data_IF_467605940726
#
_entry.id   IF_467605940726
#
_cell.length_a   1.000
_cell.length_b   1.000
_cell.length_c   1.000
_cell.angle_alpha   90.00
_cell.angle_beta   90.00
_cell.angle_gamma   90.00
#
_symmetry.space_group_name_H-M   'P 1'
#
loop_
_entity.id
_entity.type
_entity.pdbx_description
1 polymer ?
#
# COMPACT_ATOMS: atom_id res chain seq x y z
N UNK A 1 9.17 -5.51 8.11
CA UNK A 1 8.55 -5.59 7.27
C UNK A 1 8.17 -4.68 6.53
N UNK A 2 8.09 -4.08 5.78
CA UNK A 2 7.47 -2.87 4.37
C UNK A 2 6.38 -3.21 3.83
N UNK A 3 4.96 -2.19 3.61
CA UNK A 3 4.57 -2.79 2.66
C UNK A 3 3.92 -1.67 1.58
N UNK A 4 4.51 -1.95 0.65
CA UNK A 4 4.70 -0.77 -0.32
C UNK A 4 3.21 -0.59 -0.83
N UNK A 5 2.71 1.10 -0.57
CA UNK A 5 1.09 1.14 -1.17
C UNK A 5 1.50 1.60 -2.44
N UNK A 6 1.05 1.10 -3.63
CA UNK A 6 0.89 1.96 -4.65
C UNK A 6 -0.27 2.78 -5.52
N UNK A 7 -0.24 4.07 -5.38
CA UNK A 7 -1.31 5.31 -5.18
C UNK A 7 -1.32 5.77 -6.57
N UNK A 8 -2.55 6.27 -6.95
CA UNK A 8 -3.23 7.10 -7.95
C UNK A 8 -4.05 8.60 -7.15
N UNK A 9 -3.03 9.42 -6.75
CA UNK A 9 -3.54 10.77 -6.30
C UNK A 9 -4.27 11.40 -7.14
N UNK A 10 -4.34 11.24 -8.23
CA UNK A 10 -5.48 12.05 -9.11
C UNK A 10 -6.61 11.51 -9.10
N UNK A 11 -6.95 10.53 -8.70
CA UNK A 11 -8.31 9.91 -8.71
C UNK A 11 -8.61 9.04 -7.14
N UNK A 12 -7.45 9.01 -5.85
CA UNK A 12 -7.97 8.73 -4.87
C UNK A 12 -8.02 7.48 -4.80
N UNK A 13 -6.92 6.56 -5.81
CA UNK A 13 -7.04 5.10 -5.63
C UNK A 13 -5.90 4.88 -4.98
N UNK A 14 -5.73 3.29 -4.87
CA UNK A 14 -4.76 2.53 -4.26
C UNK A 14 -4.56 1.03 -4.85
N UNK A 15 -3.27 0.81 -5.25
CA UNK A 15 -3.54 -0.71 -5.93
C UNK A 15 -3.93 -2.11 -4.87
N UNK A 16 -4.53 -2.62 -4.71
CA UNK A 16 -4.83 -3.92 -3.75
C UNK A 16 -4.70 -5.01 -4.77
N UNK A 17 -3.81 -6.16 -4.11
CA UNK A 17 -3.84 -7.69 -4.37
C UNK A 17 -4.73 -8.55 -3.44
N UNK A 18 -5.65 -9.55 -4.22
CA UNK A 18 -6.51 -10.32 -3.60
C UNK A 18 -5.39 -11.42 -2.60
N UNK A 19 -5.99 -11.79 -1.64
CA UNK A 19 -5.37 -12.76 -0.89
C UNK A 19 -6.20 -13.83 -0.51
N UNK A 20 -5.65 -14.91 -0.91
CA UNK A 20 -6.49 -16.23 -1.07
C UNK A 20 -6.82 -16.63 0.76
N UNK A 21 -7.41 -16.02 1.06
CA UNK A 21 -8.18 -16.52 2.44
C UNK A 21 -9.02 -17.66 2.14
N UNK A 22 -9.34 -18.53 3.28
CA UNK A 22 -9.70 -19.84 2.86
C UNK A 22 -11.44 -19.65 3.12
N UNK A 23 -11.95 -18.38 3.61
CA UNK A 23 -13.74 -18.07 3.36
C UNK A 23 -14.06 -16.99 3.37
N UNK A 24 -12.73 -15.78 3.25
CA UNK A 24 -13.70 -14.48 3.09
C UNK A 24 -12.67 -13.95 1.75
N UNK A 25 -13.14 -12.70 0.58
CA UNK A 25 -12.38 -11.98 0.34
C UNK A 25 -11.66 -11.14 0.52
N UNK A 26 -10.33 -10.97 1.02
CA UNK A 26 -9.34 -10.29 1.55
C UNK A 26 -8.36 -9.67 0.53
N UNK A 27 -7.91 -8.41 1.05
CA UNK A 27 -7.50 -7.16 -0.01
C UNK A 27 -6.02 -7.43 0.65
N UNK A 28 -5.01 -6.94 0.19
CA UNK A 28 -4.11 -6.65 0.96
C UNK A 28 -2.80 -6.21 -0.10
N UNK A 29 -1.87 -5.54 0.23
CA UNK A 29 -0.85 -4.87 -0.13
C UNK A 29 0.50 -6.06 -0.43
N UNK A 30 1.45 -5.74 -1.30
CA UNK A 30 2.61 -6.81 -1.23
C UNK A 30 3.38 -6.12 0.55
N UNK A 31 3.67 -7.61 1.04
CA UNK A 31 4.87 -7.77 1.97
C UNK A 31 5.64 -8.13 1.66
N UNK A 32 7.09 -6.85 2.00
CA UNK A 32 8.38 -6.96 1.82
C UNK A 32 9.04 -7.24 2.25
N UNK A 33 10.50 -8.48 2.59
CA UNK A 33 11.11 -7.86 3.68
C UNK A 33 12.01 -7.07 3.81
N UNK A 34 12.72 -6.70 5.21
CA UNK A 34 13.66 -5.43 5.01
C UNK A 34 14.82 -6.03 5.80
N UNK A 35 15.90 -5.76 4.89
CA UNK A 35 17.58 -6.36 5.43
C UNK A 35 17.80 -5.06 6.48
N UNK A 36 18.67 -6.26 7.13
CA UNK A 36 19.71 -5.24 8.30
C UNK A 36 20.36 -3.91 7.93
N UNK A 37 19.48 -2.82 8.59
CA UNK A 37 19.97 -1.51 8.31
C UNK A 37 19.44 -0.78 7.04
N UNK A 38 18.84 -1.61 6.63
CA UNK A 38 18.21 -1.03 5.45
C UNK A 38 16.68 0.14 5.57
N UNK A 39 16.78 1.49 5.19
CA UNK A 39 15.42 2.08 5.63
C UNK A 39 14.54 1.58 4.74
N UNK A 40 12.81 1.63 5.26
CA UNK A 40 11.67 1.00 4.64
C UNK A 40 11.29 1.62 3.04
N UNK A 41 11.62 2.68 3.20
CA UNK A 41 11.42 3.76 1.89
C UNK A 41 12.44 3.05 0.74
N UNK A 42 13.73 2.54 1.32
CA UNK A 42 14.17 2.03 0.47
C UNK A 42 14.59 0.52 -0.07
N UNK A 43 13.56 -0.06 0.89
CA UNK A 43 12.99 -1.88 0.66
C UNK A 43 11.85 -1.71 -0.52
N UNK A 44 10.79 -1.02 0.31
CA UNK A 44 9.96 0.27 -0.71
C UNK A 44 10.10 -0.07 -2.03
N UNK A 45 11.00 0.76 -2.62
CA UNK A 45 11.53 1.36 -3.45
C UNK A 45 11.81 0.15 -4.47
N UNK A 46 13.24 -0.06 -3.44
CA UNK A 46 13.90 -1.50 -3.91
C UNK A 46 12.98 -2.66 -4.75
N UNK A 47 11.74 -2.85 -3.93
CA UNK A 47 11.03 -3.96 -4.50
C UNK A 47 9.71 -3.46 -5.65
N UNK A 48 9.37 -2.60 -5.49
CA UNK A 48 8.80 -1.40 -6.89
C UNK A 48 9.47 -1.43 -8.00
N UNK A 49 11.04 -1.17 -8.10
CA UNK A 49 11.45 -1.18 -9.09
C UNK A 49 12.10 -2.26 -9.44
N UNK A 50 11.80 -3.63 -8.70
CA UNK A 50 12.13 -4.71 -9.64
C UNK A 50 10.77 -5.19 -10.05
N UNK A 51 9.81 -4.46 -10.26
CA UNK A 51 9.20 -4.71 -11.05
C UNK A 51 8.95 -4.36 -12.54
N UNK A 52 9.25 -4.55 -13.15
CA UNK A 52 9.39 -4.72 -14.94
C UNK A 52 8.65 -3.72 -15.07
N UNK A 53 8.64 -2.26 -15.90
CA UNK A 53 7.98 -1.79 -16.64
C UNK A 53 6.59 -0.81 -15.58
N UNK A 54 7.21 -0.51 -14.16
CA UNK A 54 6.82 0.44 -13.80
C UNK A 54 7.52 1.58 -14.15
N UNK A 55 7.19 3.13 -13.91
CA UNK A 55 7.58 4.53 -13.92
C UNK A 55 8.39 4.63 -13.12
N UNK A 56 9.38 5.77 -13.13
CA UNK A 56 10.28 6.20 -12.47
C UNK A 56 9.02 6.61 -10.96
N UNK A 57 9.39 6.44 -9.47
CA UNK A 57 9.05 6.48 -8.58
C UNK A 57 9.05 7.79 -7.26
N UNK A 58 8.41 8.30 -6.80
CA UNK A 58 8.36 9.19 -5.85
C UNK A 58 7.19 8.62 -4.48
N UNK A 59 8.02 8.41 -3.65
CA UNK A 59 7.71 8.11 -2.31
C UNK A 59 6.70 9.38 -1.31
N UNK A 60 5.69 9.24 -0.85
CA UNK A 60 5.29 9.98 -0.20
C UNK A 60 6.12 10.51 1.75
N UNK A 61 5.48 11.49 2.03
CA UNK A 61 6.70 12.35 3.10
C UNK A 61 6.16 11.11 4.69
N UNK A 62 5.00 10.86 3.98
CA UNK A 62 4.25 9.98 5.27
C UNK A 62 4.78 8.24 5.27
N UNK A 63 4.61 7.75 6.37
CA UNK A 63 5.21 6.20 6.85
C UNK A 63 4.23 6.03 7.51
N UNK A 64 3.37 5.13 7.22
CA UNK A 64 2.41 4.28 7.88
C UNK A 64 2.99 3.24 8.96
N UNK A 65 2.59 2.94 10.08
CA UNK A 65 3.21 2.12 11.20
C UNK A 65 2.03 1.62 11.45
N UNK A 66 1.24 0.36 11.01
CA UNK A 66 -0.02 -0.47 10.96
C UNK A 66 0.31 -1.56 12.31
N UNK A 67 -0.48 -1.76 12.82
CA UNK A 67 -0.67 -3.54 13.25
C UNK A 67 -1.10 -4.27 11.98
N UNK A 68 -0.52 -5.60 12.03
CA UNK A 68 -0.19 -6.42 11.09
C UNK A 68 -1.57 -7.42 11.58
N UNK A 69 -2.40 -8.13 11.25
CA UNK A 69 -3.31 -9.33 11.93
C UNK A 69 -2.54 -10.55 11.83
N UNK A 70 -2.28 -11.23 13.27
CA UNK A 70 -1.98 -12.55 13.38
C UNK A 70 -1.52 -13.00 14.89
N UNK A 71 -1.05 -13.94 15.38
CA UNK A 71 -1.19 -14.37 16.67
C UNK A 71 0.18 -13.39 17.64
N UNK A 72 0.61 -13.11 16.87
CA UNK A 72 1.48 -11.99 17.55
C UNK A 72 1.55 -10.79 16.57
N UNK A 73 1.01 -9.03 17.37
CA UNK A 73 0.79 -8.07 17.01
C UNK A 73 2.01 -8.03 16.21
N UNK A 74 1.91 -7.69 14.98
CA UNK A 74 3.29 -7.58 14.20
C UNK A 74 3.21 -6.16 13.92
N UNK A 75 3.85 -5.12 13.48
CA UNK A 75 4.00 -3.84 13.34
C UNK A 75 4.23 -3.79 11.57
N UNK A 76 3.16 -3.81 10.93
CA UNK A 76 4.17 -2.87 9.10
C UNK A 76 4.21 -1.81 8.98
N UNK A 77 4.99 -1.48 8.32
CA UNK A 77 5.49 -0.01 8.00
C UNK A 77 5.09 -0.30 6.34
N UNK A 78 4.44 1.16 6.27
CA UNK A 78 3.78 1.17 5.24
C UNK A 78 4.23 2.65 4.70
N UNK A 79 4.70 2.20 3.02
CA UNK A 79 5.09 3.27 2.26
C UNK A 79 4.38 3.87 0.82
N UNK A 80 3.66 4.99 0.75
CA UNK A 80 3.21 5.12 -0.10
C UNK A 80 4.29 5.67 -1.38
N UNK A 81 3.84 4.86 -2.43
CA UNK A 81 4.73 5.73 -3.85
C UNK A 81 3.41 5.60 -4.79
N UNK A 82 4.09 6.93 -5.44
CA UNK A 82 3.30 7.28 -7.05
C UNK A 82 4.14 7.80 -8.13
N UNK A 83 3.52 7.37 -9.49
CA UNK A 83 4.79 7.33 -10.37
C UNK A 83 4.84 9.09 -10.70
N UNK A 84 6.49 9.28 -10.99
CA UNK A 84 7.12 10.49 -11.24
C UNK A 84 6.28 11.51 -12.52
N UNK A 85 5.68 10.72 -12.87
CA UNK A 85 4.90 11.06 -14.72
C UNK A 85 3.84 11.49 -13.87
N UNK A 86 3.23 11.94 -12.66
CA UNK A 86 1.93 12.00 -12.61
C UNK A 86 0.36 10.97 -12.87
N UNK A 87 0.94 9.48 -14.06
CA UNK A 87 0.06 8.96 -14.09
C UNK A 87 0.54 7.33 -14.13
N UNK A 88 0.19 6.52 -13.65
CA UNK A 88 0.21 4.80 -13.89
C UNK A 88 0.26 4.24 -15.20
N UNK A 89 1.01 3.69 -16.29
CA UNK A 89 0.52 2.75 -16.96
C UNK A 89 -0.14 1.74 -16.72
N UNK A 90 -1.53 1.61 -18.04
CA UNK A 90 -2.58 1.18 -17.81
C UNK A 90 -2.21 -0.35 -17.60
N UNK A 91 -1.22 -0.93 -17.14
CA UNK A 91 -1.36 -2.41 -17.28
C UNK A 91 -0.80 -2.55 -15.43
N UNK A 92 -0.46 -1.46 -14.54
CA UNK A 92 0.02 -1.40 -13.35
C UNK A 92 -0.19 -2.16 -12.52
N UNK A 93 -1.73 -2.50 -12.67
CA UNK A 93 -2.37 -3.58 -11.66
C UNK A 93 -1.90 -4.86 -12.07
N UNK A 94 -1.69 -5.55 -13.09
CA UNK A 94 -0.66 -6.70 -13.78
C UNK A 94 0.41 -6.52 -13.30
N UNK A 95 1.47 -5.67 -13.12
CA UNK A 95 2.45 -5.56 -12.47
C UNK A 95 2.77 -5.96 -11.25
N UNK A 96 1.65 -5.41 -10.34
CA UNK A 96 1.88 -6.08 -8.78
C UNK A 96 1.75 -7.02 -8.86
N UNK A 97 0.62 -7.34 -9.23
CA UNK A 97 0.32 -9.18 -9.11
C UNK A 97 -0.74 -9.53 -9.73
N UNK A 98 -0.91 -10.79 -9.85
CA UNK A 98 -2.50 -11.43 -10.67
C UNK A 98 -3.42 -10.87 -9.77
N UNK A 99 -4.63 -10.53 -10.13
CA UNK A 99 -5.95 -10.00 -10.22
C UNK A 99 -6.00 -8.87 -9.33
N UNK A 100 -4.87 -8.03 -9.04
CA UNK A 100 -5.02 -7.02 -8.40
C UNK A 100 -5.53 -5.63 -8.71
N UNK A 101 -6.23 -4.86 -8.38
CA UNK A 101 -6.91 -4.26 -8.59
C UNK A 101 -6.77 -2.39 -8.17
N UNK A 102 -7.43 -1.46 -8.34
CA UNK A 102 -7.58 -0.12 -7.71
C UNK A 102 -9.10 -0.16 -7.01
N UNK A 103 -8.73 0.30 -5.94
CA UNK A 103 -9.45 0.42 -5.09
C UNK A 103 -9.55 1.97 -4.40
N UNK A 104 -10.68 2.64 -3.96
CA UNK A 104 -10.87 3.53 -3.31
C UNK A 104 -11.48 3.02 -1.82
N UNK A 105 -11.17 3.81 -0.97
CA UNK A 105 -11.78 3.66 0.55
C UNK A 105 -13.28 3.43 0.13
N UNK A 106 -14.24 4.24 -0.38
CA UNK A 106 -15.49 4.44 -0.85
C UNK A 106 -15.79 3.12 -0.98
N UNK A 107 -15.27 2.59 -2.29
CA UNK A 107 -15.38 1.11 -2.85
C UNK A 107 -15.32 -0.06 -2.49
N UNK A 108 -14.40 -0.09 -1.24
CA UNK A 108 -13.86 -1.03 -0.12
C UNK A 108 -15.09 -0.89 0.83
N UNK A 109 -15.74 0.40 1.65
CA UNK A 109 -17.11 0.32 2.06
C UNK A 109 -18.09 -0.15 1.42
N UNK A 110 -18.04 -0.23 0.46
CA UNK A 110 -19.33 -0.85 -0.28
C UNK A 110 -19.50 -1.68 -0.56
N UNK A 111 -18.68 -2.60 -1.03
CA UNK A 111 -18.29 -3.86 -0.96
C UNK A 111 -18.23 -4.43 0.11
N UNK A 112 -18.44 -4.31 1.48
CA UNK A 112 -17.86 -4.65 2.27
C UNK A 112 -16.37 -6.11 2.29
N UNK A 113 -16.00 -5.53 1.49
CA UNK A 113 -14.61 -6.83 1.36
C UNK A 113 -13.39 -6.08 2.88
N UNK A 114 -12.41 -7.13 2.92
CA UNK A 114 -11.61 -6.95 4.38
C UNK A 114 -10.09 -6.65 3.59
N UNK A 115 -9.36 -5.21 4.21
CA UNK A 115 -8.46 -5.20 3.50
C UNK A 115 -7.48 -5.54 5.13
N UNK A 116 -6.41 -5.86 4.65
CA UNK A 116 -5.04 -6.32 5.63
C UNK A 116 -3.61 -5.58 5.18
N UNK A 117 -3.59 -4.67 6.07
CA UNK A 117 -4.06 -4.10 7.58
C UNK A 117 -5.60 -3.83 7.38
N UNK A 118 -6.25 -4.20 8.40
CA UNK A 118 -7.62 -3.39 8.59
C UNK A 118 -7.65 -1.57 8.55
N UNK A 119 -6.50 -1.52 9.32
CA UNK A 119 -6.83 0.32 9.15
C UNK A 119 -6.09 0.64 7.86
N UNK A 120 -5.10 0.55 7.24
CA UNK A 120 -5.16 0.77 5.52
C UNK A 120 -5.74 1.54 5.30
N UNK A 121 -7.23 1.26 5.30
CA UNK A 121 -8.23 2.51 4.15
C UNK A 121 -7.92 3.69 5.21
N UNK A 122 -8.12 3.65 6.51
CA UNK A 122 -8.04 4.69 8.05
C UNK A 122 -6.83 5.55 7.00
N UNK A 123 -5.56 4.86 7.23
CA UNK A 123 -4.56 5.80 6.75
C UNK A 123 -4.58 6.47 5.33
N UNK A 124 -5.20 5.58 4.28
CA UNK A 124 -5.50 5.97 2.87
C UNK A 124 -5.93 7.36 2.82
N UNK A 125 -7.48 7.53 3.49
CA UNK A 125 -8.37 8.38 3.75
C UNK A 125 -7.70 10.13 4.39
N UNK A 126 -7.10 9.34 5.74
CA UNK A 126 -6.01 10.66 6.29
C UNK A 126 -4.73 10.97 5.47
N UNK A 127 -4.12 10.21 4.61
CA UNK A 127 -3.23 11.25 3.45
C UNK A 127 -4.19 11.87 2.51
N UNK A 128 -5.24 11.63 1.93
CA UNK A 128 -5.81 12.42 1.08
C UNK A 128 -6.27 13.25 1.78
N UNK A 129 -7.37 14.04 2.67
CA UNK A 129 -7.64 14.60 3.41
C UNK A 129 -6.94 15.53 4.24
N UNK A 130 -5.41 15.20 4.00
CA UNK A 130 -3.94 16.08 4.45
C UNK A 130 -3.99 16.48 6.05
N UNK A 131 -5.08 15.36 6.64
CA UNK A 131 -4.29 15.66 8.23
C UNK A 131 -3.07 14.47 9.09
N UNK A 132 -2.36 13.82 7.59
CA UNK A 132 -1.41 13.17 8.33
C UNK A 132 -0.37 14.01 8.65
N UNK A 133 0.76 14.30 9.57
CA UNK A 133 1.99 14.88 9.12
C UNK A 133 2.87 14.03 8.41
N UNK A 134 3.91 14.71 7.88
CA UNK A 134 4.81 14.11 7.49
C UNK A 134 5.56 12.80 7.98
N UNK A 135 6.61 12.30 7.91
CA UNK A 135 7.76 11.53 8.81
C UNK A 135 6.21 9.58 8.92
N UNK A 136 6.67 9.30 10.54
CA UNK A 136 6.35 8.02 10.59
C UNK A 136 5.12 8.72 11.20
N UNK A 137 4.07 7.92 11.14
CA UNK A 137 2.85 7.74 11.93
C UNK A 137 1.92 6.38 12.12
N UNK A 138 1.30 6.61 13.28
CA UNK A 138 0.80 5.04 13.86
C UNK A 138 -0.58 5.21 14.15
N UNK A 139 -1.01 4.17 13.94
CA UNK A 139 -2.58 4.33 13.94
C UNK A 139 -3.16 3.07 14.49
N UNK A 140 -2.51 2.98 15.95
CA UNK A 140 -3.01 1.85 16.85
C UNK A 140 -4.06 2.37 17.78
#
# INVERSE_FOLDING_TARGET
MVRPVVIDPAVRRFLLLPVRHRDAKCWSVPVVPVRAGEPYCRAAVRYLRSLTGLPGLLIAPVVGVLPATGARRRIAYVVLARPVTGAWPQNAPALLGEGARWWSTAQLRDAGVRVEPDTLPLLMDGYWEGWLPDGEVSLE
#
